data_IF_013015104607
#
_entry.id   IF_013015104607
#
_cell.length_a   1.000
_cell.length_b   1.000
_cell.length_c   1.000
_cell.angle_alpha   90.00
_cell.angle_beta   90.00
_cell.angle_gamma   90.00
#
_symmetry.space_group_name_H-M   'P 1'
#
loop_
_entity.id
_entity.type
_entity.pdbx_description
1 polymer ?
#
# COMPACT_ATOMS: atom_id res chain seq x y z
N UNK A 1 -21.10 22.65 1.48
CA UNK A 1 -21.08 21.83 0.12
C UNK A 1 -19.70 20.95 -0.24
N UNK A 2 -18.61 21.62 0.73
CA UNK A 2 -17.50 20.23 0.58
C UNK A 2 -17.45 19.03 1.19
N UNK A 3 -18.32 18.96 2.75
CA UNK A 3 -18.63 17.69 3.21
C UNK A 3 -19.12 16.40 2.39
N UNK A 4 -19.72 16.48 1.50
CA UNK A 4 -20.28 15.58 0.89
C UNK A 4 -19.66 15.52 -0.53
N UNK A 5 -18.60 16.56 -1.12
CA UNK A 5 -17.55 15.82 -1.63
C UNK A 5 -16.29 15.17 -1.02
N UNK A 6 -16.06 15.02 -0.02
CA UNK A 6 -14.76 14.59 1.01
C UNK A 6 -15.51 13.04 1.04
N UNK A 7 -16.76 13.14 1.54
CA UNK A 7 -17.08 11.41 1.61
C UNK A 7 -16.98 10.33 0.83
N UNK A 8 -17.74 11.58 -0.79
CA UNK A 8 -17.69 10.89 -1.48
C UNK A 8 -16.17 10.41 -1.88
N UNK A 9 -15.22 11.20 -1.92
CA UNK A 9 -13.72 11.18 -2.68
C UNK A 9 -13.07 10.43 -1.61
N UNK A 10 -13.16 10.33 -0.46
CA UNK A 10 -11.96 9.74 0.69
C UNK A 10 -13.03 8.40 0.99
N UNK A 11 -13.93 8.86 1.50
CA UNK A 11 -14.70 7.22 2.20
C UNK A 11 -15.06 6.18 1.15
N UNK A 12 -16.01 6.66 -0.27
CA UNK A 12 -16.57 5.77 -1.08
C UNK A 12 -15.41 5.33 -2.20
N UNK A 13 -14.89 6.12 -2.48
CA UNK A 13 -13.85 5.49 -2.77
C UNK A 13 -12.98 4.55 -2.88
N UNK A 14 -13.24 3.80 -1.36
CA UNK A 14 -11.91 2.82 -1.17
C UNK A 14 -12.60 1.53 -1.88
N UNK A 15 -13.98 1.66 -1.70
CA UNK A 15 -15.36 0.29 -2.16
C UNK A 15 -14.98 0.05 -3.45
N UNK A 16 -14.89 1.06 -4.31
CA UNK A 16 -14.27 0.61 -5.92
C UNK A 16 -13.16 -0.22 -6.13
N UNK A 17 -12.50 0.04 -5.41
CA UNK A 17 -10.98 -1.00 -5.08
C UNK A 17 -11.49 -2.43 -4.67
N UNK A 18 -12.51 -2.24 -3.71
CA UNK A 18 -12.81 -3.64 -3.25
C UNK A 18 -12.46 -5.26 -3.83
N UNK A 19 -13.75 -4.54 -4.76
CA UNK A 19 -14.36 -5.34 -5.84
C UNK A 19 -13.27 -6.59 -7.09
N UNK A 20 -12.57 -4.88 -7.23
CA UNK A 20 -11.55 -5.77 -8.35
C UNK A 20 -10.59 -6.37 -7.64
N UNK A 21 -9.66 -5.59 -6.35
CA UNK A 21 -8.93 -6.44 -5.37
C UNK A 21 -9.38 -7.43 -5.08
N UNK A 22 -10.58 -8.06 -4.95
CA UNK A 22 -10.85 -9.37 -4.41
C UNK A 22 -11.11 -10.55 -4.92
N UNK A 23 -11.22 -9.95 -6.40
CA UNK A 23 -11.09 -11.41 -7.82
C UNK A 23 -9.67 -11.44 -8.01
N UNK A 24 -9.02 -10.09 -7.97
CA UNK A 24 -7.30 -10.57 -8.05
C UNK A 24 -6.66 -11.97 -7.05
N UNK A 25 -6.83 -11.24 -6.12
CA UNK A 25 -6.04 -11.58 -4.45
C UNK A 25 -7.35 -12.55 -4.46
N UNK A 26 -8.12 -13.17 -4.78
CA UNK A 26 -9.08 -14.41 -3.98
C UNK A 26 -8.27 -15.84 -3.53
N UNK A 27 -7.29 -15.78 -3.69
CA UNK A 27 -6.54 -17.19 -3.58
C UNK A 27 -5.41 -16.74 -2.32
N UNK A 28 -5.34 -15.00 -2.00
CA UNK A 28 -4.36 -14.65 -1.18
C UNK A 28 -4.70 -14.19 -0.29
N UNK A 29 -5.50 -14.59 1.16
CA UNK A 29 -6.71 -13.51 1.32
C UNK A 29 -6.02 -12.84 2.52
N UNK A 30 -4.86 -13.00 3.11
CA UNK A 30 -3.77 -12.18 3.71
C UNK A 30 -3.84 -11.01 3.42
N UNK A 31 -2.56 -11.53 2.03
CA UNK A 31 -2.00 -10.24 0.82
C UNK A 31 -3.30 -9.45 1.10
N UNK A 32 -4.14 -9.56 0.02
CA UNK A 32 -6.05 -9.01 0.57
C UNK A 32 -6.28 -8.06 1.12
N UNK A 33 -5.88 -8.64 2.31
CA UNK A 33 -6.47 -8.13 3.72
C UNK A 33 -5.40 -7.27 4.10
N UNK A 34 -4.57 -7.29 3.92
CA UNK A 34 -3.41 -6.41 3.90
C UNK A 34 -3.37 -5.02 3.38
N UNK A 35 -3.41 -5.50 1.91
CA UNK A 35 -3.38 -4.17 1.25
C UNK A 35 -4.72 -3.58 1.11
N UNK A 36 -6.27 -4.20 1.24
CA UNK A 36 -7.19 -2.78 1.56
C UNK A 36 -6.95 -2.42 3.40
N UNK A 37 -6.51 -3.12 4.21
CA UNK A 37 -5.91 -2.28 5.14
C UNK A 37 -5.26 -1.17 5.02
N UNK A 38 -4.15 -1.22 4.06
CA UNK A 38 -3.49 -0.27 3.98
C UNK A 38 -3.96 0.84 3.00
N UNK A 39 -4.56 0.91 2.26
CA UNK A 39 -5.60 1.40 1.19
C UNK A 39 -6.58 2.01 1.81
N UNK A 40 -7.55 1.46 2.94
CA UNK A 40 -8.11 2.52 4.28
C UNK A 40 -7.32 3.19 4.67
N UNK A 41 -6.43 2.81 5.56
CA UNK A 41 -5.88 3.59 6.29
C UNK A 41 -4.94 4.82 5.69
N UNK A 42 -4.64 4.59 4.07
CA UNK A 42 -3.66 5.85 3.82
C UNK A 42 -5.02 6.84 3.63
N UNK A 43 -6.32 6.33 2.74
CA UNK A 43 -7.26 7.17 2.60
C UNK A 43 -8.21 7.94 3.91
N UNK A 44 -8.27 7.13 5.19
CA UNK A 44 -8.56 7.65 6.38
C UNK A 44 -8.59 9.03 6.73
N UNK A 45 -9.32 10.09 7.27
CA UNK A 45 -8.98 11.11 7.50
C UNK A 45 -7.85 11.54 8.69
N UNK A 46 -8.11 10.50 9.09
CA UNK A 46 -7.34 10.62 10.93
C UNK A 46 -6.63 8.83 11.32
N UNK A 47 -5.81 8.95 10.44
CA UNK A 47 -4.81 7.31 10.43
C UNK A 47 -4.54 7.45 11.98
N UNK A 48 -4.61 6.11 12.60
CA UNK A 48 -3.98 5.96 14.34
C UNK A 48 -3.09 5.13 13.83
N UNK A 49 -2.22 5.32 15.09
CA UNK A 49 -1.22 4.37 15.23
C UNK A 49 -1.12 2.80 15.41
N UNK A 50 -2.35 2.42 15.93
CA UNK A 50 -3.02 1.33 15.89
C UNK A 50 -3.26 0.71 14.35
N UNK A 51 -3.38 1.18 13.35
CA UNK A 51 -3.70 1.36 11.84
C UNK A 51 -2.20 0.42 11.11
N UNK A 52 -1.47 1.86 11.28
CA UNK A 52 0.00 1.00 11.18
C UNK A 52 0.67 0.14 11.62
N UNK A 53 0.63 0.18 13.08
CA UNK A 53 0.78 -1.49 14.16
C UNK A 53 0.65 -2.43 13.24
N UNK A 54 -0.55 -2.45 12.82
CA UNK A 54 -1.61 -3.82 12.19
C UNK A 54 -0.75 -4.33 10.71
N UNK A 55 -0.73 -3.18 9.82
CA UNK A 55 0.10 -3.19 8.74
C UNK A 55 1.88 -3.73 9.01
N UNK A 56 2.44 -3.18 9.72
CA UNK A 56 3.83 -3.86 10.18
C UNK A 56 4.15 -5.06 10.55
N UNK A 57 3.26 -4.99 12.02
CA UNK A 57 3.48 -6.69 12.07
C UNK A 57 2.81 -8.00 11.20
N UNK A 58 2.43 -7.67 9.99
CA UNK A 58 1.85 -8.49 8.77
C UNK A 58 2.85 -8.33 8.16
N UNK A 59 4.01 -7.01 7.94
CA UNK A 59 4.79 -7.01 6.82
C UNK A 59 6.05 -8.11 6.86
N UNK A 60 6.38 -9.28 8.09
CA UNK A 60 7.04 -10.16 7.89
C UNK A 60 6.55 -11.03 7.23
N UNK A 61 5.06 -11.58 7.32
CA UNK A 61 4.51 -12.28 6.51
C UNK A 61 5.17 -12.24 4.55
N UNK A 62 5.65 -10.61 4.30
CA UNK A 62 5.18 -11.04 3.02
C UNK A 62 7.25 -10.23 2.29
N UNK A 63 7.99 -10.96 3.34
CA UNK A 63 9.31 -10.72 2.72
C UNK A 63 10.07 -11.52 2.11
N UNK A 64 9.05 -12.76 1.22
CA UNK A 64 9.75 -13.13 0.06
C UNK A 64 9.35 -12.15 -1.39
N UNK A 65 8.32 -11.53 -1.33
CA UNK A 65 8.00 -10.02 -2.09
C UNK A 65 8.63 -9.22 -1.78
N UNK A 66 8.96 -8.74 -0.17
CA UNK A 66 10.18 -7.28 0.11
C UNK A 66 11.33 -7.88 -0.30
N UNK A 67 12.00 -8.93 -0.26
CA UNK A 67 13.51 -9.28 -0.45
C UNK A 67 13.63 -8.93 -2.51
N UNK A 68 12.91 -9.18 -2.70
CA UNK A 68 12.87 -8.25 -4.71
C UNK A 68 13.15 -6.91 -3.98
N UNK A 69 12.79 -6.05 -3.90
CA UNK A 69 12.94 -4.53 -3.69
C UNK A 69 13.48 -4.20 -2.45
N UNK A 70 14.33 -5.04 -1.96
CA UNK A 70 14.95 -4.94 -0.43
C UNK A 70 15.50 -3.25 -0.53
N UNK A 71 16.11 -2.61 -1.42
CA UNK A 71 16.76 -1.41 -1.58
C UNK A 71 15.56 -0.39 -1.16
N UNK A 72 14.41 -0.95 -2.16
CA UNK A 72 13.83 0.60 -1.73
C UNK A 72 12.94 0.56 -0.42
N UNK A 73 12.66 -0.76 -0.42
CA UNK A 73 12.37 -0.58 1.30
C UNK A 73 12.81 -0.51 2.25
N UNK A 74 13.93 -0.39 2.11
CA UNK A 74 15.34 0.07 3.16
C UNK A 74 15.14 1.78 2.77
N UNK A 75 14.56 2.12 1.74
CA UNK A 75 14.13 3.85 1.50
C UNK A 75 12.94 4.38 2.16
N UNK A 76 11.91 4.01 2.06
CA UNK A 76 10.31 3.66 2.35
C UNK A 76 10.93 3.40 4.03
N UNK A 77 11.25 2.29 4.51
CA UNK A 77 11.53 2.43 6.27
C UNK A 77 12.33 3.77 6.82
N UNK A 78 13.33 4.24 5.89
CA UNK A 78 13.96 4.83 6.06
C UNK A 78 12.83 6.41 6.63
N UNK A 79 12.08 6.69 5.94
CA UNK A 79 11.06 8.04 5.71
C UNK A 79 10.02 7.55 6.94
N UNK A 80 9.65 6.43 6.77
CA UNK A 80 8.87 5.97 8.30
C UNK A 80 9.67 6.40 9.30
N UNK A 81 11.24 5.91 9.58
CA UNK A 81 11.72 6.14 10.96
C UNK A 81 11.84 7.79 11.10
N UNK A 82 12.42 8.79 10.37
CA UNK A 82 12.37 10.12 10.26
C UNK A 82 10.52 10.58 10.53
N UNK A 83 9.67 10.32 10.03
CA UNK A 83 8.59 9.94 10.17
C UNK A 83 7.91 10.36 11.70
N UNK A 84 8.25 9.19 12.44
CA UNK A 84 8.27 8.92 13.76
C UNK A 84 8.38 9.61 14.83
N UNK A 85 10.37 9.80 14.31
CA UNK A 85 11.13 10.60 15.41
C UNK A 85 10.30 12.46 15.32
N UNK A 86 10.00 12.63 14.00
CA UNK A 86 9.54 14.64 13.70
C UNK A 86 8.18 14.20 14.42
N UNK A 87 6.91 13.59 14.13
CA UNK A 87 6.00 13.81 14.90
C UNK A 87 5.71 14.08 16.13
N UNK A 88 6.39 13.50 16.84
CA UNK A 88 6.50 13.56 18.80
C UNK A 88 6.95 15.35 18.90
N UNK A 89 8.10 15.48 18.04
CA UNK A 89 8.72 16.86 18.31
C UNK A 89 8.01 17.89 17.16
N UNK A 90 7.42 17.79 16.09
CA UNK A 90 6.55 18.70 15.57
C UNK A 90 5.13 18.83 16.66
N UNK A 91 4.80 17.84 17.24
CA UNK A 91 3.54 17.69 18.55
C UNK A 91 4.04 18.92 19.40
N UNK A 92 4.98 18.67 20.18
CA UNK A 92 5.45 19.00 21.08
C UNK A 92 5.68 20.60 20.93
N UNK A 93 6.39 21.23 19.59
CA UNK A 93 6.76 22.34 19.70
C UNK A 93 5.62 23.12 19.44
N UNK A 94 4.40 22.37 18.63
CA UNK A 94 3.77 23.09 18.26
C UNK A 94 2.29 23.48 19.35
N UNK A 95 2.40 22.42 20.55
CA UNK A 95 1.16 22.34 21.50
C UNK A 95 1.88 23.21 22.71
N UNK A 96 3.11 22.06 23.24
CA UNK A 96 4.14 23.00 24.56
C UNK A 96 4.96 24.40 24.33
N UNK A 97 5.89 25.02 23.45
CA UNK A 97 6.36 26.05 22.79
C UNK A 97 5.86 26.66 22.13
N UNK A 98 4.87 26.41 21.66
CA UNK A 98 4.15 27.62 20.76
C UNK A 98 4.78 28.02 19.68
N UNK A 99 6.07 26.91 19.21
CA UNK A 99 7.36 27.78 18.23
C UNK A 99 6.63 26.87 17.00
N UNK A 100 6.03 26.05 17.09
CA UNK A 100 5.73 25.15 15.76
C UNK A 100 4.17 25.50 15.41
N UNK A 101 3.63 25.42 14.43
CA UNK A 101 2.70 25.41 13.62
C UNK A 101 1.73 24.01 13.34
N UNK A 102 0.49 23.48 13.22
CA UNK A 102 -0.18 22.71 13.10
C UNK A 102 0.52 22.32 11.60
N UNK A 103 0.77 23.10 10.83
CA UNK A 103 1.51 22.32 9.57
C UNK A 103 2.78 21.43 9.46
N UNK A 104 3.84 21.77 10.35
CA UNK A 104 4.25 20.95 10.81
C UNK A 104 4.38 19.12 10.95
N UNK A 105 3.02 19.63 11.75
CA UNK A 105 3.30 18.18 12.09
C UNK A 105 2.21 17.35 11.09
N UNK A 106 0.95 18.08 10.38
CA UNK A 106 0.56 17.80 9.01
C UNK A 106 1.54 17.19 8.11
N UNK A 107 2.34 18.13 7.88
CA UNK A 107 3.72 17.52 7.11
C UNK A 107 4.10 16.10 6.95
N UNK A 108 4.17 15.99 8.51
CA UNK A 108 5.34 14.68 8.72
C UNK A 108 4.15 13.38 8.74
N UNK A 109 2.66 13.50 8.99
CA UNK A 109 1.77 12.67 8.59
C UNK A 109 1.38 12.23 6.91
N UNK A 110 1.63 13.63 6.49
CA UNK A 110 1.43 13.28 5.01
C UNK A 110 2.71 12.79 4.31
N UNK A 111 3.53 12.87 4.87
CA UNK A 111 5.05 11.81 4.30
C UNK A 111 4.62 10.97 4.76
N UNK A 112 4.27 10.22 5.97
CA UNK A 112 4.10 8.86 6.33
C UNK A 112 3.12 8.27 5.46
N UNK A 113 1.89 9.03 4.99
CA UNK A 113 0.92 8.63 4.07
C UNK A 113 1.46 8.37 2.36
N UNK A 114 2.41 9.41 2.32
CA UNK A 114 3.58 9.19 1.01
C UNK A 114 4.20 7.72 0.49
N UNK A 115 4.66 7.39 2.02
CA UNK A 115 5.87 6.32 2.47
C UNK A 115 4.65 4.98 2.42
N UNK A 116 3.70 4.99 2.41
CA UNK A 116 2.29 3.92 2.71
C UNK A 116 1.87 3.57 1.31
N UNK A 117 1.24 4.70 0.69
CA UNK A 117 1.22 4.78 -0.35
C UNK A 117 2.45 3.72 -1.47
N UNK A 118 3.86 4.81 -1.58
CA UNK A 118 4.94 4.05 -2.20
C UNK A 118 5.24 1.86 -1.80
N UNK A 119 4.51 2.22 -0.13
CA UNK A 119 4.98 0.68 -0.01
C UNK A 119 4.08 -0.52 -0.51
N UNK A 120 2.77 0.19 -0.57
CA UNK A 120 1.17 -0.46 -1.57
C UNK A 120 1.78 -0.91 -2.99
N UNK A 121 2.31 0.17 -3.68
CA UNK A 121 2.41 0.19 -4.72
C UNK A 121 3.32 -1.08 -4.86
N UNK A 122 4.51 -1.24 -4.50
CA UNK A 122 5.78 -1.90 -4.63
C UNK A 122 5.49 -3.40 -4.60
N UNK A 123 4.67 -3.86 -3.02
CA UNK A 123 4.07 -4.81 -3.15
C UNK A 123 2.97 -5.66 -3.42
N UNK A 124 1.65 -4.33 -4.56
CA UNK A 124 1.01 -4.73 -4.89
C UNK A 124 1.55 -5.42 -6.73
N UNK A 125 2.26 -4.45 -6.95
CA UNK A 125 3.05 -4.88 -8.30
C UNK A 125 4.19 -6.05 -8.57
N UNK A 126 5.02 -6.24 -7.60
CA UNK A 126 5.43 -7.81 -7.39
C UNK A 126 4.63 -9.03 -6.97
N UNK A 127 3.45 -8.80 -6.52
CA UNK A 127 2.27 -9.61 -6.66
C UNK A 127 1.76 -9.99 -7.44
N UNK A 128 1.18 -8.81 -8.44
CA UNK A 128 0.81 -8.83 -9.54
C UNK A 128 1.20 -9.54 -10.79
N UNK A 129 2.70 -9.32 -11.03
CA UNK A 129 3.79 -9.52 -11.27
C UNK A 129 4.11 -11.47 -11.37
N UNK A 130 4.35 -11.41 -10.18
CA UNK A 130 4.37 -12.94 -9.55
C UNK A 130 2.79 -13.84 -10.04
N UNK A 131 1.89 -13.55 -10.10
CA UNK A 131 0.95 -14.39 -10.41
C UNK A 131 0.77 -14.06 -12.19
N UNK A 132 0.92 -13.26 -12.66
CA UNK A 132 0.89 -13.05 -14.21
C UNK A 132 1.60 -14.41 -14.42
N UNK A 133 3.07 -14.65 -13.98
CA UNK A 133 4.38 -15.07 -14.25
C UNK A 133 3.62 -16.53 -14.02
N UNK A 134 2.85 -17.05 -13.21
CA UNK A 134 2.48 -18.07 -12.49
C UNK A 134 1.56 -18.71 -13.55
N UNK A 135 0.59 -17.91 -14.12
CA UNK A 135 -0.44 -18.12 -15.13
C UNK A 135 0.43 -18.67 -16.34
N UNK A 136 1.46 -17.92 -17.23
CA UNK A 136 1.80 -18.28 -18.23
C UNK A 136 2.57 -19.43 -18.00
N UNK A 137 3.43 -19.59 -16.64
CA UNK A 137 4.65 -20.61 -16.63
C UNK A 137 3.40 -21.91 -16.91
N UNK A 138 2.03 -22.01 -16.63
CA UNK A 138 1.48 -23.24 -16.51
C UNK A 138 0.81 -23.36 -17.71
N UNK A 139 0.27 -22.55 -18.81
CA UNK A 139 0.47 -22.67 -20.12
C UNK A 139 1.61 -23.72 -20.93
N UNK A 140 1.23 -24.90 -20.71
CA UNK A 140 2.46 -25.57 -21.84
C UNK A 140 2.30 -25.29 -23.14
N UNK A 141 3.40 -25.01 -23.44
CA UNK A 141 3.77 -24.89 -25.19
C UNK A 141 3.37 -25.58 -25.83
N UNK A 142 2.63 -25.74 -26.40
CA UNK A 142 1.63 -26.83 -27.10
C UNK A 142 0.31 -26.29 -27.51
N UNK A 143 0.08 -26.14 -28.03
CA UNK A 143 -1.03 -25.79 -29.60
C UNK A 143 -1.24 -24.93 -30.53
N UNK A 144 0.02 -24.66 -31.27
CA UNK A 144 0.25 -24.47 -32.33
C UNK A 144 -0.32 -25.16 -33.59
N UNK A 145 -1.55 -24.83 -34.13
CA UNK A 145 -1.89 -26.21 -34.99
C UNK A 145 -1.24 -25.64 -36.03
N UNK A 146 0.00 -26.80 -36.30
CA UNK A 146 0.16 -27.15 -38.03
C UNK A 146 -0.72 -27.33 -38.88
N UNK A 147 -0.65 -25.53 -39.98
CA UNK A 147 -1.43 -26.09 -40.70
C UNK A 147 -0.43 -26.81 -41.69
N UNK A 148 -0.92 -28.12 -42.00
CA UNK A 148 -0.59 -29.22 -43.40
C UNK A 148 -1.17 -28.60 -43.95
N UNK A 149 -0.28 -27.86 -45.09
CA UNK A 149 -0.38 -27.88 -46.50
C UNK A 149 -0.43 -28.79 -47.12
N UNK A 150 -1.94 -29.30 -47.50
CA UNK A 150 -2.12 -30.32 -48.39
C UNK A 150 -1.55 -29.56 -50.02
N UNK A 151 -0.70 -30.24 -50.61
CA UNK A 151 -0.56 -30.31 -52.13
C UNK A 151 -1.54 -30.72 -52.89
#
# INVERSE_FOLDING_TARGET
HFRTFFCFVLQLNCFLYVIPLSICFKHRPVLLFWILMTFITTLKPYPSVADLAIQFGLLPLFYPIISEFIVRFICIAQIYLYCFILMPIAWYAWLYQGSGNANFFYGTTLAVGCAQIWLLIEILHLALERQYKKKHSLQPFGDTPIKQKSE
#
